data_IF_301103214818
#
_entry.id   IF_301103214818
#
_cell.length_a   1.000
_cell.length_b   1.000
_cell.length_c   1.000
_cell.angle_alpha   90.00
_cell.angle_beta   90.00
_cell.angle_gamma   90.00
#
_symmetry.space_group_name_H-M   'P 1'
#
loop_
_entity.id
_entity.type
_entity.pdbx_description
1 polymer ?
#
# COMPACT_ATOMS: atom_id res chain seq x y z
N UNK A 1 -1.01 -8.72 10.89
CA UNK A 1 -2.00 -7.68 11.04
C UNK A 1 -2.90 -7.28 9.29
N UNK A 2 -4.24 -7.32 9.47
CA UNK A 2 -5.27 -6.97 8.79
C UNK A 2 -5.40 -5.62 9.29
N UNK A 3 -5.77 -4.79 8.21
CA UNK A 3 -6.13 -3.41 7.50
C UNK A 3 -7.29 -3.02 6.53
N UNK A 4 -8.53 -2.71 7.01
CA UNK A 4 -9.50 -2.57 6.26
C UNK A 4 -9.93 -1.24 5.32
N UNK A 5 -9.73 -0.34 4.80
CA UNK A 5 -10.29 1.71 4.42
C UNK A 5 -10.76 1.71 2.98
N UNK A 6 -11.17 2.66 2.94
CA UNK A 6 -11.61 3.05 1.97
C UNK A 6 -10.82 5.03 1.62
N UNK A 7 -10.45 4.75 0.01
CA UNK A 7 -9.77 5.85 -0.50
C UNK A 7 -10.31 6.20 -1.84
N UNK A 8 -10.42 7.42 -1.60
CA UNK A 8 -11.12 8.13 -2.94
C UNK A 8 -9.85 8.03 -4.20
N UNK A 9 -9.49 7.26 -5.24
CA UNK A 9 -8.15 7.32 -6.06
C UNK A 9 -8.15 8.37 -6.84
N UNK A 10 -9.12 8.87 -7.12
CA UNK A 10 -9.34 10.22 -7.93
C UNK A 10 -9.79 11.64 -8.02
N UNK A 11 -10.07 12.75 -8.30
CA UNK A 11 -10.74 14.33 -8.43
C UNK A 11 -10.62 14.80 -9.10
N UNK A 12 -11.78 15.10 -9.63
CA UNK A 12 -11.87 16.56 -10.54
C UNK A 12 -11.40 17.53 -10.48
N UNK A 13 -10.25 18.44 -11.35
CA UNK A 13 -9.44 19.09 -10.41
C UNK A 13 -9.55 20.42 -11.99
N UNK A 14 -9.84 21.43 -11.91
CA UNK A 14 -10.58 22.52 -13.10
C UNK A 14 -10.73 21.50 -14.45
N UNK A 15 -11.60 20.53 -14.40
CA UNK A 15 -12.14 20.17 -15.65
C UNK A 15 -10.82 18.79 -16.35
N UNK A 16 -9.60 18.63 -15.35
CA UNK A 16 -9.03 17.07 -15.74
C UNK A 16 -9.39 15.88 -14.66
N UNK A 17 -9.33 15.00 -14.77
CA UNK A 17 -8.82 13.91 -13.26
C UNK A 17 -7.93 13.73 -13.30
N UNK A 18 -7.57 14.27 -11.77
CA UNK A 18 -6.33 13.81 -10.94
C UNK A 18 -5.99 12.53 -10.04
N UNK A 19 -5.15 12.02 -9.66
CA UNK A 19 -5.01 11.33 -8.68
C UNK A 19 -5.39 11.92 -7.11
N UNK A 20 -5.54 11.83 -6.35
CA UNK A 20 -6.57 12.41 -5.04
C UNK A 20 -5.79 11.78 -3.84
N UNK A 21 -6.11 11.08 -3.18
CA UNK A 21 -5.53 10.37 -2.16
C UNK A 21 -4.61 9.50 -1.72
N UNK A 22 -3.52 9.57 -1.14
CA UNK A 22 -3.01 8.47 -0.48
C UNK A 22 -2.96 8.17 0.96
N UNK A 23 -2.64 6.97 1.21
CA UNK A 23 -2.78 6.52 2.36
C UNK A 23 -1.19 6.06 3.03
N UNK A 24 -1.23 6.19 4.70
CA UNK A 24 -0.07 5.87 5.05
C UNK A 24 -0.33 5.18 6.24
N UNK A 25 0.12 3.68 6.44
CA UNK A 25 -0.33 3.07 7.57
C UNK A 25 0.91 3.10 8.15
N UNK A 26 0.93 3.50 9.58
CA UNK A 26 1.99 3.44 10.44
C UNK A 26 2.12 1.90 11.26
N UNK A 27 3.22 1.17 10.86
CA UNK A 27 3.22 0.00 11.49
C UNK A 27 3.51 -0.07 12.81
N UNK A 28 2.65 -0.72 13.87
CA UNK A 28 3.01 -0.75 15.56
C UNK A 28 3.74 -1.84 15.71
N UNK A 29 5.18 -1.75 15.14
CA UNK A 29 6.25 -2.71 15.17
C UNK A 29 7.10 -2.65 16.51
N UNK A 30 7.44 -3.11 17.31
CA UNK A 30 8.24 -3.21 18.64
C UNK A 30 9.44 -3.12 18.21
N UNK A 31 10.05 -1.73 18.28
CA UNK A 31 11.26 -1.69 17.29
C UNK A 31 12.21 -2.08 18.76
N UNK A 32 12.40 -1.53 19.87
CA UNK A 32 13.05 -2.15 20.87
C UNK A 32 13.36 -3.57 20.78
N UNK A 33 12.78 -4.36 20.25
CA UNK A 33 12.58 -5.92 20.11
C UNK A 33 13.01 -6.45 19.09
N UNK A 34 12.86 -5.62 17.92
CA UNK A 34 13.30 -5.11 16.44
C UNK A 34 14.63 -5.58 16.45
N UNK A 35 14.85 -4.46 17.35
CA UNK A 35 16.49 -4.01 17.43
C UNK A 35 17.59 -4.84 17.77
N UNK A 36 16.66 -5.49 19.26
CA UNK A 36 17.33 -6.36 20.06
C UNK A 36 17.92 -7.77 19.20
N UNK A 37 17.22 -7.84 18.42
CA UNK A 37 17.29 -8.91 17.82
C UNK A 37 18.29 -9.15 16.31
N UNK A 38 18.88 -7.80 16.20
CA UNK A 38 20.34 -7.62 15.72
C UNK A 38 19.75 -8.17 13.59
N UNK A 39 20.33 -8.72 13.51
CA UNK A 39 20.88 -9.63 12.41
C UNK A 39 19.69 -10.74 12.10
N UNK A 40 18.79 -10.88 13.00
CA UNK A 40 17.81 -12.34 12.33
C UNK A 40 17.50 -11.73 10.93
N UNK A 41 17.43 -12.83 10.31
CA UNK A 41 17.05 -12.72 8.97
C UNK A 41 15.18 -12.83 9.54
N UNK A 42 14.62 -11.83 8.90
CA UNK A 42 13.19 -11.57 9.10
C UNK A 42 12.73 -11.74 7.47
N UNK A 43 10.89 -11.90 7.52
CA UNK A 43 10.52 -12.02 5.94
C UNK A 43 9.30 -11.01 6.45
N UNK A 44 9.09 -9.90 5.76
CA UNK A 44 8.07 -9.60 5.77
C UNK A 44 7.06 -9.87 4.33
N UNK A 45 6.19 -9.92 4.60
CA UNK A 45 4.79 -10.15 3.27
C UNK A 45 3.99 -8.93 3.40
N UNK A 46 3.82 -8.35 2.34
CA UNK A 46 2.84 -7.37 2.23
C UNK A 46 1.35 -8.47 1.18
N UNK A 47 0.12 -8.15 1.67
CA UNK A 47 -0.83 -8.34 0.21
C UNK A 47 -1.97 -6.90 0.23
N UNK A 48 -1.79 -6.34 -0.76
CA UNK A 48 -2.91 -5.45 -0.93
C UNK A 48 -3.82 -6.16 -1.89
N UNK A 49 -5.31 -6.35 -1.34
CA UNK A 49 -6.33 -6.63 -2.01
C UNK A 49 -7.38 -5.57 -2.03
N UNK A 50 -7.90 -5.44 -3.14
CA UNK A 50 -8.88 -4.67 -4.15
C UNK A 50 -9.63 -5.10 -4.77
N UNK A 51 -11.04 -4.61 -5.40
CA UNK A 51 -12.18 -4.56 -6.01
C UNK A 51 -11.72 -3.47 -7.43
N UNK A 52 -11.67 -3.89 -8.54
CA UNK A 52 -11.77 -3.42 -10.15
C UNK A 52 -12.79 -3.82 -10.77
N UNK A 53 -13.14 -2.47 -11.88
CA UNK A 53 -14.02 -2.85 -12.01
C UNK A 53 -13.80 -2.57 -13.53
N UNK A 54 -14.07 -3.76 -14.49
CA UNK A 54 -13.63 -4.07 -16.01
C UNK A 54 -14.55 -2.87 -16.62
N UNK A 55 -13.54 -2.58 -17.27
CA UNK A 55 -13.82 -1.27 -18.52
C UNK A 55 -15.47 -1.94 -18.84
N UNK A 56 -16.05 -0.93 -19.24
CA UNK A 56 -17.46 -0.93 -20.12
C UNK A 56 -17.25 -0.91 -21.62
N UNK A 57 -17.13 -1.60 -22.43
CA UNK A 57 -16.75 -2.01 -23.86
C UNK A 57 -16.03 -2.80 -24.39
N UNK A 58 -16.54 -3.56 -25.44
CA UNK A 58 -16.43 -4.58 -26.21
C UNK A 58 -14.98 -4.17 -27.39
N UNK A 59 -14.14 -4.80 -27.78
CA UNK A 59 -13.11 -4.13 -28.82
C UNK A 59 -11.81 -3.72 -28.28
N UNK A 60 -10.64 -4.42 -28.21
CA UNK A 60 -9.42 -4.08 -28.67
C UNK A 60 -8.55 -2.90 -28.01
N UNK A 61 -8.45 -4.23 -26.99
CA UNK A 61 -7.66 -3.47 -25.83
C UNK A 61 -5.61 -3.69 -26.51
N UNK A 62 -5.61 -2.25 -26.84
CA UNK A 62 -3.89 -2.03 -27.53
C UNK A 62 -3.48 -1.34 -26.20
N UNK A 63 -3.86 -1.21 -25.03
CA UNK A 63 -3.01 -0.55 -23.80
C UNK A 63 -3.74 -1.19 -22.53
N UNK A 64 -2.33 -1.47 -21.93
CA UNK A 64 -2.11 -1.74 -20.38
C UNK A 64 -3.07 -1.42 -19.73
N UNK A 65 -3.83 0.26 -19.47
CA UNK A 65 -4.73 0.61 -18.70
C UNK A 65 -6.05 0.54 -19.18
N UNK A 66 -6.71 -0.30 -20.36
CA UNK A 66 -8.01 -0.06 -21.49
C UNK A 66 -8.84 -1.07 -20.15
N UNK A 67 -8.60 -2.44 -19.24
CA UNK A 67 -9.07 -3.08 -18.40
C UNK A 67 -9.41 -2.59 -16.80
N UNK A 68 -8.59 -1.89 -16.18
CA UNK A 68 -9.16 -1.69 -14.82
C UNK A 68 -9.41 -0.39 -14.57
N UNK A 69 -10.58 0.12 -13.66
CA UNK A 69 -10.71 0.87 -13.55
C UNK A 69 -9.79 2.39 -12.44
N UNK A 70 -9.11 2.06 -12.25
CA UNK A 70 -8.19 2.51 -11.18
C UNK A 70 -6.87 1.36 -11.03
N UNK A 71 -5.43 1.54 -10.91
CA UNK A 71 -4.95 0.54 -9.75
C UNK A 71 -4.72 0.76 -8.66
N UNK A 72 -4.71 0.08 -7.53
CA UNK A 72 -4.03 1.00 -6.36
C UNK A 72 -2.20 -0.43 -6.15
N UNK A 73 -1.69 0.75 -5.46
CA UNK A 73 -0.15 0.45 -5.16
C UNK A 73 0.30 0.15 -4.02
N UNK A 74 1.44 -0.53 -3.47
CA UNK A 74 1.75 -0.21 -2.09
C UNK A 74 3.54 -0.23 -2.35
N UNK A 75 4.10 0.84 -1.47
CA UNK A 75 5.16 0.67 -1.01
C UNK A 75 5.44 0.74 0.73
N UNK A 76 6.64 0.49 1.09
CA UNK A 76 6.98 0.64 2.32
C UNK A 76 8.47 2.04 2.23
N UNK A 77 8.54 2.82 3.08
CA UNK A 77 9.38 3.61 3.59
C UNK A 77 10.66 2.93 3.53
N UNK A 78 11.00 2.25 3.77
CA UNK A 78 12.61 1.34 4.47
C UNK A 78 13.29 2.25 5.26
N UNK A 79 14.45 2.72 5.26
CA UNK A 79 14.90 3.65 5.83
C UNK A 79 14.93 5.55 5.92
N UNK A 80 13.61 5.53 4.81
CA UNK A 80 13.55 6.63 4.51
C UNK A 80 12.13 7.71 5.87
N UNK A 81 12.83 9.23 5.56
CA UNK A 81 11.54 10.08 6.43
C UNK A 81 10.36 9.86 5.69
N UNK A 82 9.31 10.01 6.67
CA UNK A 82 8.05 10.19 5.91
C UNK A 82 7.76 11.30 4.49
N UNK A 83 8.79 12.66 5.27
CA UNK A 83 9.00 13.76 3.55
C UNK A 83 9.23 13.20 2.80
N UNK A 84 9.94 12.25 2.80
CA UNK A 84 11.42 11.57 1.66
C UNK A 84 10.06 10.41 0.88
N UNK A 85 9.62 9.71 1.73
CA UNK A 85 8.44 8.31 1.46
C UNK A 85 7.39 9.05 0.44
N UNK A 86 6.54 10.08 1.07
CA UNK A 86 5.43 10.75 0.38
C UNK A 86 6.52 11.32 -0.93
N UNK A 87 7.33 12.13 -0.96
CA UNK A 87 7.67 12.31 -2.46
C UNK A 87 8.45 11.61 -3.23
N UNK A 88 8.66 10.29 -3.05
CA UNK A 88 8.98 8.88 -3.65
C UNK A 88 7.88 8.51 -4.36
N UNK A 89 6.60 8.66 -3.12
CA UNK A 89 5.59 8.01 -4.00
C UNK A 89 4.77 8.84 -5.00
N UNK A 90 4.49 10.47 -4.61
CA UNK A 90 4.39 11.03 -5.64
C UNK A 90 5.48 10.70 -7.05
N UNK A 91 6.61 11.04 -6.62
CA UNK A 91 7.48 10.42 -8.10
C UNK A 91 7.23 9.37 -8.99
N UNK A 92 7.09 8.24 -8.04
CA UNK A 92 6.49 6.80 -8.36
C UNK A 92 5.45 6.69 -9.23
N UNK A 93 4.20 7.26 -8.94
CA UNK A 93 2.72 7.62 -9.55
C UNK A 93 3.22 8.50 -10.95
N UNK A 94 3.72 9.29 -11.10
CA UNK A 94 4.05 9.92 -12.38
C UNK A 94 4.61 9.07 -13.48
N UNK A 95 6.19 8.65 -12.80
CA UNK A 95 6.52 7.90 -13.52
C UNK A 95 6.00 6.69 -14.31
N UNK A 96 5.06 5.94 -13.56
CA UNK A 96 4.19 4.88 -14.15
C UNK A 96 2.76 5.64 -14.70
N UNK A 97 2.53 6.35 -14.60
CA UNK A 97 1.64 7.17 -15.56
C UNK A 97 2.40 7.78 -16.87
N UNK A 98 3.55 7.96 -17.02
CA UNK A 98 4.45 8.17 -18.30
C UNK A 98 5.41 7.09 -18.48
N UNK A 99 4.68 5.36 -18.15
CA UNK A 99 5.07 4.25 -18.31
C UNK A 99 6.42 3.56 -18.20
N UNK A 100 7.22 4.49 -17.39
CA UNK A 100 8.45 4.14 -17.07
C UNK A 100 8.37 3.20 -15.47
N UNK A 101 9.32 2.18 -15.86
CA UNK A 101 9.14 1.50 -14.40
C UNK A 101 9.33 1.96 -13.12
N UNK A 102 8.74 1.93 -11.65
CA UNK A 102 8.40 2.45 -10.66
C UNK A 102 9.56 1.83 -10.23
N UNK A 103 10.43 2.91 -9.65
CA UNK A 103 11.33 2.61 -8.26
C UNK A 103 10.95 2.16 -7.11
N UNK A 104 11.97 1.53 -6.28
CA UNK A 104 11.51 1.13 -5.15
C UNK A 104 12.76 0.98 -4.62
N UNK A 105 13.42 1.52 -3.53
CA UNK A 105 14.10 1.97 -2.35
C UNK A 105 14.26 0.00 -2.05
N UNK A 106 13.58 -0.81 -1.82
CA UNK A 106 13.29 -1.86 -1.29
C UNK A 106 13.88 -2.79 -2.02
N UNK A 107 14.61 -3.91 -1.99
CA UNK A 107 14.57 -4.94 -2.68
C UNK A 107 13.51 -6.44 -2.20
N UNK A 108 12.34 -5.88 -2.72
CA UNK A 108 11.41 -6.85 -3.25
C UNK A 108 11.68 -8.54 -4.17
N UNK A 109 11.41 -9.54 -3.57
CA UNK A 109 11.31 -10.55 -4.20
C UNK A 109 10.68 -10.73 -5.62
N UNK A 110 9.05 -10.14 -5.64
CA UNK A 110 8.68 -9.87 -7.06
C UNK A 110 9.21 -9.01 -7.76
N UNK A 111 8.80 -7.58 -6.76
CA UNK A 111 9.47 -6.37 -7.79
C UNK A 111 8.17 -5.99 -8.17
N UNK A 112 7.86 -4.14 -8.65
CA UNK A 112 6.74 -3.86 -8.89
C UNK A 112 6.32 -4.54 -10.75
N UNK A 113 7.04 -4.75 -11.08
CA UNK A 113 6.86 -5.34 -12.18
C UNK A 113 5.80 -6.63 -12.81
N UNK A 114 6.68 -7.65 -11.59
CA UNK A 114 5.82 -8.74 -11.61
C UNK A 114 4.13 -8.92 -10.49
N UNK A 115 4.53 -7.95 -9.32
CA UNK A 115 3.14 -7.84 -8.73
C UNK A 115 2.27 -7.24 -8.53
N UNK A 116 2.38 -5.92 -9.98
CA UNK A 116 0.92 -5.31 -10.21
C UNK A 116 0.11 -5.46 -11.27
N UNK A 117 0.29 -7.18 -10.97
CA UNK A 117 -0.65 -7.86 -11.92
C UNK A 117 -2.54 -8.13 -11.26
N UNK A 118 -3.28 -7.21 -11.82
CA UNK A 118 -4.68 -7.83 -11.91
C UNK A 118 -4.94 -6.89 -10.05
N UNK A 119 -5.71 -7.03 -9.63
CA UNK A 119 -6.70 -6.88 -8.49
C UNK A 119 -5.70 -6.90 -6.92
N UNK A 120 -5.24 -8.24 -6.81
CA UNK A 120 -4.34 -8.56 -6.09
C UNK A 120 -2.49 -8.52 -5.81
N UNK A 121 -2.14 -7.90 -5.03
CA UNK A 121 -0.25 -7.77 -5.41
C UNK A 121 -0.20 -8.03 -4.00
N UNK A 122 0.94 -9.12 -3.97
CA UNK A 122 1.41 -9.72 -3.15
C UNK A 122 2.69 -9.86 -3.07
N UNK A 123 4.04 -9.47 -2.02
CA UNK A 123 5.59 -9.36 -2.44
C UNK A 123 6.02 -9.53 -1.28
N UNK A 124 6.94 -9.80 -0.93
CA UNK A 124 7.73 -10.38 0.09
C UNK A 124 9.07 -9.73 0.26
N UNK A 125 9.63 -9.01 1.42
CA UNK A 125 11.21 -8.96 1.70
C UNK A 125 11.66 -9.16 3.07
N UNK A 126 12.79 -9.77 2.36
CA UNK A 126 13.59 -10.02 3.38
C UNK A 126 14.51 -9.40 3.56
N UNK A 127 15.46 -9.42 4.96
CA UNK A 127 15.49 -8.42 5.55
C UNK A 127 15.97 -8.72 6.92
N UNK A 128 17.01 -7.86 7.68
CA UNK A 128 17.48 -7.92 8.96
C UNK A 128 15.94 -7.88 9.99
N UNK A 129 15.91 -8.10 10.86
CA UNK A 129 15.24 -7.10 12.61
C UNK A 129 15.98 -5.91 12.38
N UNK A 130 17.31 -5.39 12.48
CA UNK A 130 17.44 -4.02 12.65
C UNK A 130 16.86 -3.62 11.79
N UNK A 131 17.28 -4.07 10.23
CA UNK A 131 16.65 -2.93 8.92
C UNK A 131 15.40 -2.78 9.19
N UNK A 132 14.18 -3.60 9.36
CA UNK A 132 12.90 -3.95 9.33
C UNK A 132 12.69 -2.93 10.97
N UNK A 133 13.49 -3.30 11.69
CA UNK A 133 13.30 -1.95 13.00
C UNK A 133 12.40 -0.46 12.42
N UNK A 134 13.37 -0.07 11.71
CA UNK A 134 13.26 1.31 11.05
C UNK A 134 12.37 1.43 10.06
N UNK A 135 12.04 0.64 9.51
CA UNK A 135 10.69 0.59 8.36
C UNK A 135 9.24 0.31 9.31
N UNK A 136 8.90 1.19 9.34
CA UNK A 136 7.07 1.29 9.76
C UNK A 136 5.96 1.86 9.05
N UNK A 137 6.20 2.56 8.17
CA UNK A 137 5.07 2.96 6.96
C UNK A 137 5.09 1.97 6.03
N UNK A 138 3.94 1.99 5.76
CA UNK A 138 3.50 1.44 4.44
C UNK A 138 2.65 2.32 3.73
N UNK A 139 2.81 2.75 1.77
CA UNK A 139 2.14 3.83 1.90
C UNK A 139 1.11 3.14 0.28
N UNK A 140 -0.09 3.74 0.41
CA UNK A 140 -0.86 2.72 -0.64
C UNK A 140 -1.64 4.34 -1.32
N UNK A 141 -1.31 3.89 -2.79
CA UNK A 141 -1.31 5.18 -3.37
C UNK A 141 -1.91 4.75 -5.03
N UNK A 142 -3.08 5.32 -5.34
CA UNK A 142 -3.76 4.86 -6.78
C UNK A 142 -2.63 5.26 -7.95
N UNK A 143 -3.03 4.62 -8.77
CA UNK A 143 -2.55 5.18 -10.04
C UNK A 143 -3.98 5.33 -11.55
N UNK A 144 -3.19 5.69 -12.30
CA UNK A 144 -4.67 5.64 -13.33
C UNK A 144 -5.18 4.54 -14.22
N UNK A 145 -6.40 4.79 -14.81
CA UNK A 145 -7.44 4.11 -14.71
C UNK A 145 -8.13 4.63 -16.06
N UNK A 146 -9.20 3.26 -16.42
CA UNK A 146 -10.32 3.84 -17.33
C UNK A 146 -10.97 4.94 -16.42
N UNK A 147 -11.19 5.19 -15.19
CA UNK A 147 -11.73 6.16 -14.51
C UNK A 147 -11.17 8.06 -14.69
N UNK A 148 -10.07 7.27 -14.70
CA UNK A 148 -9.40 8.88 -15.20
C UNK A 148 -9.72 9.65 -16.76
N UNK A 149 -9.62 7.99 -17.32
CA UNK A 149 -9.30 8.28 -19.09
C UNK A 149 -10.67 8.47 -19.67
N UNK A 150 -12.02 8.38 -18.64
CA UNK A 150 -13.24 8.55 -19.00
C UNK A 150 -13.79 9.40 -18.30
N UNK A 151 -13.62 10.85 -18.10
CA UNK A 151 -14.47 11.53 -17.31
C UNK A 151 -15.76 12.12 -17.44
N UNK A 152 -16.51 11.31 -18.94
CA UNK A 152 -17.66 11.60 -19.50
C UNK A 152 -18.36 10.41 -18.24
N UNK A 153 -17.68 9.14 -17.68
CA UNK A 153 -18.45 8.29 -17.56
C UNK A 153 -18.86 8.90 -15.68
N UNK A 154 -18.30 10.02 -15.30
CA UNK A 154 -18.54 10.50 -13.91
C UNK A 154 -18.42 9.21 -12.96
N UNK A 155 -17.47 8.37 -13.17
CA UNK A 155 -17.26 7.92 -11.56
C UNK A 155 -15.65 8.32 -11.29
N UNK A 156 -15.16 9.05 -11.51
CA UNK A 156 -14.20 10.17 -10.76
C UNK A 156 -13.91 9.99 -9.29
N UNK A 157 -15.18 10.36 -8.80
CA UNK A 157 -16.13 10.53 -7.22
C UNK A 157 -15.88 9.36 -6.89
N UNK A 158 -15.67 8.63 -6.92
CA UNK A 158 -15.92 7.13 -6.13
C UNK A 158 -14.99 6.74 -5.36
N UNK A 159 -15.47 6.68 -4.14
CA UNK A 159 -14.66 5.63 -3.35
C UNK A 159 -14.92 4.07 -3.03
N UNK A 160 -13.14 3.58 -3.29
CA UNK A 160 -13.13 2.57 -3.04
C UNK A 160 -12.34 1.61 -1.57
N UNK A 161 -12.55 0.41 -1.78
CA UNK A 161 -12.28 -0.47 -0.33
C UNK A 161 -10.81 -1.12 -0.71
N UNK A 162 -9.93 -1.09 -0.13
CA UNK A 162 -9.31 -2.28 -0.38
C UNK A 162 -8.83 -3.03 1.37
N UNK A 163 -8.36 -4.14 1.60
CA UNK A 163 -7.48 -4.61 2.30
C UNK A 163 -5.76 -4.48 1.85
N UNK A 164 -5.03 -4.38 3.06
CA UNK A 164 -3.61 -4.87 3.66
C UNK A 164 -4.07 -5.89 4.89
N UNK A 165 -3.24 -6.78 4.06
CA UNK A 165 -2.47 -7.64 5.49
C UNK A 165 -1.27 -7.56 5.56
N UNK A 166 -0.62 -7.93 6.07
CA UNK A 166 1.01 -7.46 6.54
C UNK A 166 0.80 -8.81 7.47
N UNK A 167 2.25 -9.80 7.52
CA UNK A 167 2.35 -10.78 7.78
C UNK A 167 4.10 -10.56 8.11
N UNK A 168 4.55 -10.69 9.46
CA UNK A 168 5.98 -10.85 9.64
C UNK A 168 5.98 -12.34 9.79
N UNK A 169 7.47 -12.98 9.52
CA UNK A 169 7.94 -14.54 9.54
C UNK A 169 9.26 -14.39 9.96
N UNK A 170 9.71 -15.06 11.25
CA UNK A 170 11.20 -15.30 11.83
C UNK A 170 11.53 -16.82 11.77
N UNK A 171 12.63 -17.10 11.20
CA UNK A 171 13.09 -18.53 11.41
C UNK A 171 13.22 -19.21 13.17
N UNK A 172 13.50 -17.79 14.15
CA UNK A 172 13.31 -18.46 15.50
C UNK A 172 11.98 -18.57 16.06
N UNK A 173 11.93 -19.46 16.73
CA UNK A 173 9.88 -19.40 17.57
C UNK A 173 10.25 -19.08 18.93
N UNK A 174 11.15 -18.87 19.11
CA UNK A 174 10.58 -18.16 20.56
C UNK A 174 11.00 -16.87 20.87
N UNK A 175 10.68 -15.97 19.69
CA UNK A 175 10.64 -14.64 20.15
C UNK A 175 9.00 -14.26 19.79
N UNK A 176 8.58 -13.41 21.02
CA UNK A 176 7.40 -12.90 21.15
C UNK A 176 7.54 -11.29 20.78
N UNK A 177 6.98 -11.07 19.33
CA UNK A 177 6.69 -10.48 18.42
C UNK A 177 5.13 -10.01 18.40
N UNK A 178 4.30 -10.89 19.00
CA UNK A 178 3.23 -10.74 18.99
C UNK A 178 2.57 -10.07 19.79
N UNK A 179 2.75 -9.81 21.05
CA UNK A 179 1.79 -9.24 22.66
C UNK A 179 2.52 -8.11 22.39
N UNK A 180 3.89 -6.98 22.24
CA UNK A 180 4.08 -5.89 22.16
C UNK A 180 3.19 -5.30 21.13
N UNK A 181 2.76 -6.24 19.86
CA UNK A 181 1.90 -5.59 18.45
C UNK A 181 0.50 -5.50 18.89
N UNK A 182 -0.15 -6.98 19.70
CA UNK A 182 -1.10 -6.52 20.33
C UNK A 182 -1.60 -5.45 20.85
N UNK A 183 -0.84 -5.29 21.92
CA UNK A 183 -1.10 -3.94 22.50
C UNK A 183 -1.18 -2.98 22.20
N UNK A 184 -0.28 -2.37 21.44
CA UNK A 184 -0.10 -1.27 20.48
C UNK A 184 -1.33 -1.24 19.24
N UNK A 185 -1.69 -2.57 19.31
CA UNK A 185 -2.71 -2.68 18.36
C UNK A 185 -4.16 -1.96 18.92
N UNK A 186 -4.49 -2.57 19.93
CA UNK A 186 -5.55 -2.52 21.03
C UNK A 186 -6.05 -1.12 21.66
N UNK A 187 -4.46 -0.23 21.70
CA UNK A 187 -5.04 0.89 22.13
C UNK A 187 -5.27 2.14 20.87
N UNK A 188 -4.89 1.58 19.49
CA UNK A 188 -5.54 2.37 18.63
C UNK A 188 -6.79 1.84 18.05
N UNK A 189 -7.35 1.35 18.37
CA UNK A 189 -9.30 0.84 18.35
C UNK A 189 -9.83 0.56 19.58
N UNK A 190 -9.51 1.44 20.73
CA UNK A 190 -10.21 1.55 21.77
C UNK A 190 -11.06 2.63 21.47
N UNK A 191 -12.21 2.82 21.34
CA UNK A 191 -13.34 3.67 21.08
C UNK A 191 -14.34 3.48 21.98
N UNK A 192 -14.28 5.39 22.76
CA UNK A 192 -15.29 5.05 23.95
C UNK A 192 -16.17 5.27 23.21
N UNK A 193 -17.27 5.03 23.84
CA UNK A 193 -18.62 5.17 23.56
C UNK A 193 -18.86 5.90 24.98
N UNK A 194 -19.43 7.42 24.71
CA UNK A 194 -19.58 8.18 25.80
C UNK A 194 -21.02 8.72 25.76
N UNK A 195 -21.80 7.95 26.63
CA UNK A 195 -22.85 8.06 26.75
C UNK A 195 -23.12 8.95 27.56
N UNK A 196 -23.76 10.29 26.52
CA UNK A 196 -24.08 11.90 27.00
C UNK A 196 -25.68 11.80 27.54
N UNK A 197 -26.13 11.36 28.43
CA UNK A 197 -27.27 11.49 29.28
C UNK A 197 -27.69 13.21 28.78
#
# INVERSE_FOLDING_TARGET
MVIQSSISPFKKIKGSIALNEMHLHKLPWPEEVLLSLGELDVKLRITLSYYIEPSPGEVGWKSRYSYSSFGLRFDMNGSATEEQFIKRINEAAKDEEDGKPPSSNIDWTLGPNTRNKGSIHSDIWETTASQLATSNMIGIYPISGWWSKRPWLKRWDREVKYTLIVTLSTPASEIDLYTPIEVATKIRNKIIIDDKN
#
